data_IF_734592129672
#
_entry.id   IF_734592129672
#
_cell.length_a   1.000
_cell.length_b   1.000
_cell.length_c   1.000
_cell.angle_alpha   90.00
_cell.angle_beta   90.00
_cell.angle_gamma   90.00
#
_symmetry.space_group_name_H-M   'P 1'
#
loop_
_entity.id
_entity.type
_entity.pdbx_description
1 polymer ?
#
# COMPACT_ATOMS: atom_id res chain seq x y z
N UNK A 1 7.29 -2.84 2.73
CA UNK A 1 7.18 -1.18 3.01
C UNK A 1 6.94 -1.25 1.92
N UNK A 2 5.91 -0.35 0.76
CA UNK A 2 5.31 -0.06 -0.95
C UNK A 2 5.61 1.49 -0.75
N UNK A 3 6.31 1.83 -2.39
CA UNK A 3 5.90 3.22 -2.39
C UNK A 3 4.57 3.32 -3.23
N UNK A 4 4.66 4.75 -3.28
CA UNK A 4 3.06 5.61 -3.79
C UNK A 4 3.09 5.36 -5.55
N UNK A 5 4.03 4.92 -5.74
CA UNK A 5 3.61 4.11 -6.74
C UNK A 5 3.17 2.61 -7.17
N UNK A 6 2.60 2.47 -6.04
CA UNK A 6 2.48 0.61 -5.65
C UNK A 6 3.68 -0.30 -5.80
N UNK A 7 5.41 0.21 -5.61
CA UNK A 7 5.85 -0.70 -6.07
C UNK A 7 6.32 -1.63 -4.63
N UNK A 8 6.51 -3.06 -4.40
CA UNK A 8 7.13 -3.32 -3.28
C UNK A 8 8.68 -3.38 -2.85
N UNK A 9 8.96 -2.54 -1.93
CA UNK A 9 10.27 -2.10 -1.64
C UNK A 9 10.89 -3.17 -0.68
N UNK A 10 10.06 -3.54 0.37
CA UNK A 10 10.84 -4.59 1.64
C UNK A 10 9.51 -5.37 2.05
N UNK A 11 9.92 -6.75 2.46
CA UNK A 11 9.02 -7.11 3.29
C UNK A 11 9.80 -7.84 4.31
N UNK A 12 8.67 -7.82 5.69
CA UNK A 12 9.45 -8.40 6.76
C UNK A 12 8.03 -9.43 7.74
N UNK A 13 8.83 -10.74 7.75
CA UNK A 13 7.93 -11.75 8.53
C UNK A 13 8.78 -12.16 9.81
N UNK A 14 7.76 -12.07 10.61
CA UNK A 14 8.06 -12.36 12.14
C UNK A 14 7.86 -13.86 12.12
N UNK A 15 9.33 -14.49 12.60
CA UNK A 15 9.82 -15.26 12.88
C UNK A 15 8.79 -16.59 13.66
N UNK A 16 7.88 -16.00 14.17
CA UNK A 16 6.72 -16.72 15.12
C UNK A 16 5.76 -17.30 14.18
N UNK A 17 5.39 -16.72 13.13
CA UNK A 17 4.25 -16.75 11.79
C UNK A 17 5.00 -17.63 10.52
N UNK A 18 5.88 -18.08 10.90
CA UNK A 18 7.09 -18.99 10.07
C UNK A 18 6.98 -20.67 10.42
N UNK A 19 5.48 -21.33 10.35
CA UNK A 19 6.01 -22.83 10.44
C UNK A 19 5.77 -23.39 9.32
N UNK A 20 6.37 -24.66 9.07
CA UNK A 20 6.56 -25.61 8.19
C UNK A 20 5.63 -25.96 7.82
N UNK A 21 4.20 -26.46 9.11
CA UNK A 21 3.56 -27.42 8.94
C UNK A 21 2.25 -26.47 8.25
N UNK A 22 2.34 -25.52 8.67
CA UNK A 22 1.64 -24.22 7.82
C UNK A 22 1.77 -23.28 7.23
N UNK A 23 2.18 -23.60 5.93
CA UNK A 23 2.85 -22.45 5.42
C UNK A 23 1.16 -21.98 4.31
N UNK A 24 0.14 -22.63 4.71
CA UNK A 24 -0.96 -21.67 3.74
C UNK A 24 -1.17 -20.05 4.78
N UNK A 25 -1.49 -20.39 6.21
CA UNK A 25 -1.17 -19.23 7.13
C UNK A 25 -0.28 -18.15 6.64
N UNK A 26 0.94 -18.29 6.50
CA UNK A 26 2.07 -17.18 6.19
C UNK A 26 1.61 -16.58 4.99
N UNK A 27 1.08 -17.72 3.81
CA UNK A 27 0.83 -17.26 2.37
C UNK A 27 -0.26 -16.22 2.37
N UNK A 28 -1.31 -16.35 3.20
CA UNK A 28 -2.77 -15.70 3.21
C UNK A 28 -2.51 -14.43 4.00
N UNK A 29 -1.57 -14.04 5.30
CA UNK A 29 -0.98 -13.15 5.73
C UNK A 29 -0.18 -11.80 4.50
N UNK A 30 1.03 -13.19 3.88
CA UNK A 30 1.69 -11.95 2.99
C UNK A 30 0.42 -11.50 2.06
N UNK A 31 -0.13 -12.34 1.21
CA UNK A 31 -1.49 -11.66 0.35
C UNK A 31 -2.56 -10.61 1.15
N UNK A 32 -2.50 -10.60 1.99
CA UNK A 32 -3.04 -9.50 2.57
C UNK A 32 -2.46 -8.27 3.19
N UNK A 33 -1.01 -8.72 3.50
CA UNK A 33 -0.29 -7.58 3.66
C UNK A 33 0.11 -6.49 2.26
N UNK A 34 0.13 -7.10 1.17
CA UNK A 34 0.64 -6.69 -0.16
C UNK A 34 -0.39 -6.02 -0.60
N UNK A 35 -1.54 -6.26 -0.21
CA UNK A 35 -3.24 -6.09 -1.10
C UNK A 35 -3.15 -4.81 0.06
N UNK A 36 -3.28 -4.41 1.36
CA UNK A 36 -3.40 -3.77 1.88
C UNK A 36 -2.36 -2.15 1.95
N UNK A 37 -1.10 -2.93 1.59
CA UNK A 37 -0.18 -1.92 1.27
C UNK A 37 -0.32 -1.39 -0.04
N UNK A 38 -1.37 -2.03 -1.42
CA UNK A 38 -1.28 -1.37 -2.52
C UNK A 38 -2.47 -0.37 -2.23
N UNK A 39 -3.76 -0.84 -1.76
CA UNK A 39 -4.72 0.45 -1.49
C UNK A 39 -3.92 1.58 -0.75
N UNK A 40 -3.19 1.20 0.30
CA UNK A 40 -2.70 2.68 1.42
C UNK A 40 -2.08 3.02 0.39
N UNK A 41 -1.03 3.12 -0.74
CA UNK A 41 -0.04 3.63 -1.35
C UNK A 41 -1.27 4.33 -2.19
N UNK A 42 -2.15 3.80 -3.06
CA UNK A 42 -3.01 4.58 -3.34
C UNK A 42 -3.88 5.63 -3.20
N UNK A 43 -4.30 5.53 -1.70
CA UNK A 43 -5.29 6.54 -0.91
C UNK A 43 -3.89 7.25 -0.71
N UNK A 44 -3.22 7.39 -0.73
CA UNK A 44 -2.10 8.49 -0.20
C UNK A 44 -1.91 9.05 -1.66
N UNK A 45 -1.28 8.46 -2.44
CA UNK A 45 -1.37 8.90 -4.01
C UNK A 45 -2.51 10.14 -4.53
N UNK A 46 -3.51 9.35 -4.14
CA UNK A 46 -4.76 10.38 -4.17
C UNK A 46 -4.82 11.67 -3.18
N UNK A 47 -4.59 11.26 -2.21
CA UNK A 47 -4.68 12.66 -1.31
C UNK A 47 -3.25 13.63 -1.76
N UNK A 48 -2.20 13.06 -2.11
CA UNK A 48 -1.15 14.24 -2.39
C UNK A 48 -1.86 14.78 -3.52
N UNK A 49 -2.22 14.21 -4.81
CA UNK A 49 -3.08 15.13 -5.54
C UNK A 49 -3.96 15.92 -5.17
N UNK A 50 -5.01 15.63 -4.39
CA UNK A 50 -6.17 16.37 -3.76
C UNK A 50 -5.43 17.80 -3.18
N UNK A 51 -4.01 17.64 -2.24
CA UNK A 51 -3.57 18.53 -1.84
C UNK A 51 -2.97 19.63 -3.02
N UNK A 52 -2.19 19.09 -4.14
CA UNK A 52 -1.45 19.48 -4.77
C UNK A 52 -2.37 20.39 -5.46
N UNK A 53 -3.53 19.80 -6.01
CA UNK A 53 -5.16 20.83 -6.78
C UNK A 53 -5.44 22.17 -5.92
N UNK A 54 -5.45 21.11 -4.65
CA UNK A 54 -5.84 22.43 -3.85
C UNK A 54 -5.12 23.52 -3.38
N UNK A 55 -3.75 23.66 -3.32
CA UNK A 55 -2.62 24.20 -3.32
C UNK A 55 -2.39 25.04 -4.57
N UNK A 56 -2.91 24.55 -5.85
CA UNK A 56 -2.51 25.28 -6.95
C UNK A 56 -3.82 25.82 -7.32
N UNK A 57 -4.76 26.58 -6.35
CA UNK A 57 -5.99 27.29 -6.48
C UNK A 57 -6.91 26.68 -7.81
N UNK A 58 -6.54 25.58 -8.42
CA UNK A 58 -6.93 25.13 -9.39
C UNK A 58 -8.61 25.00 -9.32
N UNK A 59 -9.67 25.31 -10.16
CA UNK A 59 -10.78 25.30 -9.87
C UNK A 59 -11.54 24.08 -10.06
N UNK A 60 -12.18 23.15 -9.49
CA UNK A 60 -12.84 22.13 -9.97
C UNK A 60 -13.54 21.80 -11.11
N UNK A 61 -12.65 21.07 -12.21
CA UNK A 61 -13.83 20.94 -13.38
C UNK A 61 -12.45 20.55 -14.45
N UNK A 62 -10.95 21.12 -14.22
CA UNK A 62 -9.82 21.02 -15.13
C UNK A 62 -9.26 19.96 -14.82
N UNK A 63 -9.23 19.11 -14.41
CA UNK A 63 -8.92 17.72 -13.97
C UNK A 63 -9.63 16.77 -14.40
#
# INVERSE_FOLDING_TARGET
>A
VMTGDGSLKSLSIDPEVVDKDDVDMLQDLIVAAVNEGKRRAGDLAAAEMQKAAGGLGLPPGMI
#
